data_IF_736954645215
#
_entry.id   IF_736954645215
#
_cell.length_a   1.000
_cell.length_b   1.000
_cell.length_c   1.000
_cell.angle_alpha   90.00
_cell.angle_beta   90.00
_cell.angle_gamma   90.00
#
_symmetry.space_group_name_H-M   'P 1'
#
loop_
_entity.id
_entity.type
_entity.pdbx_description
1 polymer ?
#
# COMPACT_ATOMS: atom_id res chain seq x y z
N UNK A 1 1.83 -24.84 19.01
CA UNK A 1 3.06 -24.43 18.98
C UNK A 1 3.97 -24.86 18.41
N UNK A 2 4.56 -24.72 16.45
CA UNK A 2 5.48 -25.10 16.26
C UNK A 2 6.44 -24.65 16.73
N UNK A 3 8.18 -25.68 16.42
CA UNK A 3 8.75 -25.66 16.89
C UNK A 3 10.09 -25.00 16.01
N UNK A 4 11.45 -24.04 16.17
CA UNK A 4 12.07 -23.82 15.50
C UNK A 4 12.56 -24.71 14.39
N UNK A 5 12.81 -24.59 13.15
CA UNK A 5 12.91 -25.58 12.18
C UNK A 5 11.58 -26.60 11.52
N UNK A 6 10.35 -26.39 12.01
CA UNK A 6 9.25 -26.80 11.69
C UNK A 6 8.85 -26.12 9.62
N UNK A 7 8.51 -27.01 9.17
CA UNK A 7 8.12 -26.39 7.73
C UNK A 7 6.83 -26.67 7.59
N UNK A 8 6.11 -25.19 7.96
CA UNK A 8 4.75 -24.73 8.01
C UNK A 8 4.01 -24.19 6.84
N UNK A 9 3.12 -24.46 6.35
CA UNK A 9 2.01 -23.75 5.78
C UNK A 9 0.84 -22.95 5.46
N UNK A 10 0.75 -21.99 5.28
CA UNK A 10 -0.34 -20.93 5.56
C UNK A 10 -1.27 -20.54 4.52
N UNK A 11 -2.07 -20.50 4.70
CA UNK A 11 -3.15 -19.26 3.74
C UNK A 11 -2.72 -17.75 4.23
N UNK A 12 -2.25 -17.09 2.94
CA UNK A 12 -1.83 -15.90 2.96
C UNK A 12 -3.15 -15.15 2.30
N UNK A 13 -3.96 -15.79 1.67
CA UNK A 13 -5.24 -15.33 1.30
C UNK A 13 -6.12 -16.67 0.95
N UNK A 14 -7.48 -16.96 0.73
CA UNK A 14 -8.12 -17.69 0.70
C UNK A 14 -7.61 -18.66 -0.81
N UNK A 15 -7.07 -17.67 -1.82
CA UNK A 15 -6.25 -18.22 -2.82
C UNK A 15 -5.39 -18.60 -2.86
N UNK A 16 -4.25 -18.19 -2.57
CA UNK A 16 -2.96 -18.32 -1.71
C UNK A 16 -2.34 -18.78 -0.91
N UNK A 17 -1.60 -20.09 -0.95
CA UNK A 17 -1.06 -20.94 -0.22
C UNK A 17 0.38 -20.22 -0.16
N UNK A 18 1.12 -20.62 0.92
CA UNK A 18 2.63 -20.10 1.31
C UNK A 18 3.26 -21.46 2.38
N UNK A 19 4.61 -21.72 2.01
CA UNK A 19 5.52 -21.97 2.66
C UNK A 19 6.29 -21.58 3.80
N UNK A 20 7.06 -21.97 4.79
CA UNK A 20 7.54 -21.55 5.35
C UNK A 20 8.62 -22.20 6.70
N UNK A 21 9.53 -21.76 7.00
CA UNK A 21 10.39 -22.37 8.25
C UNK A 21 10.29 -21.59 9.31
N UNK A 22 9.56 -22.20 10.52
CA UNK A 22 9.55 -21.66 11.80
C UNK A 22 11.25 -20.88 12.70
N UNK A 23 11.10 -20.23 12.77
CA UNK A 23 12.16 -19.44 13.51
C UNK A 23 12.02 -19.16 14.64
N UNK A 24 13.17 -18.61 15.64
CA UNK A 24 13.12 -18.16 16.74
C UNK A 24 13.07 -16.65 16.42
N UNK A 25 11.77 -16.09 17.19
CA UNK A 25 11.75 -14.81 17.21
C UNK A 25 12.63 -13.12 17.51
N UNK A 26 14.08 -14.18 18.07
CA UNK A 26 15.40 -13.55 18.07
C UNK A 26 16.16 -13.17 16.84
N UNK A 27 15.85 -14.09 15.99
CA UNK A 27 16.56 -14.39 14.60
C UNK A 27 16.54 -13.13 13.31
N UNK A 28 15.61 -12.15 13.42
CA UNK A 28 15.28 -11.15 12.88
C UNK A 28 15.30 -11.44 11.76
N UNK A 29 14.52 -12.60 11.19
CA UNK A 29 14.81 -12.91 9.82
C UNK A 29 13.49 -13.28 9.34
N UNK A 30 12.26 -12.63 9.96
CA UNK A 30 11.03 -12.86 9.50
C UNK A 30 10.83 -11.88 8.21
N UNK A 31 10.85 -12.61 6.82
CA UNK A 31 10.27 -12.50 5.87
C UNK A 31 11.40 -13.11 4.78
N UNK A 32 12.64 -12.83 5.63
CA UNK A 32 13.80 -12.82 4.77
C UNK A 32 13.80 -14.43 4.45
N UNK A 33 14.24 -15.00 2.86
CA UNK A 33 14.39 -15.88 1.80
C UNK A 33 15.67 -16.97 2.98
N UNK A 34 15.63 -18.03 3.11
CA UNK A 34 16.79 -18.90 3.68
C UNK A 34 17.44 -18.85 2.61
N UNK A 35 18.83 -19.20 2.73
CA UNK A 35 19.98 -19.53 1.71
C UNK A 35 19.67 -20.59 1.01
N UNK A 36 19.25 -20.97 -0.53
CA UNK A 36 19.11 -21.67 -1.11
C UNK A 36 18.09 -22.29 -1.38
N UNK A 37 16.86 -21.99 -0.59
CA UNK A 37 15.63 -22.22 -0.87
C UNK A 37 14.69 -20.97 -0.93
N UNK A 38 14.25 -21.39 -2.47
CA UNK A 38 13.58 -20.19 -3.06
C UNK A 38 12.17 -20.05 -2.94
N UNK A 39 11.28 -21.42 -1.91
CA UNK A 39 10.04 -21.25 -2.13
C UNK A 39 9.54 -21.08 -0.02
N UNK A 40 10.90 -20.76 0.72
CA UNK A 40 10.61 -21.10 1.94
C UNK A 40 10.75 -19.43 2.67
N UNK A 41 10.51 -19.27 3.71
CA UNK A 41 10.20 -18.04 4.25
C UNK A 41 10.42 -18.31 5.85
N UNK A 42 11.20 -17.38 6.34
CA UNK A 42 11.34 -17.54 8.08
C UNK A 42 10.22 -16.99 8.72
N UNK A 43 9.43 -17.60 9.50
CA UNK A 43 8.17 -16.62 10.22
C UNK A 43 8.38 -17.40 11.50
N UNK A 44 8.06 -16.11 12.28
CA UNK A 44 7.29 -16.71 13.53
C UNK A 44 6.10 -17.57 13.88
N UNK A 45 6.06 -18.54 14.52
CA UNK A 45 4.64 -19.19 14.51
C UNK A 45 4.00 -18.70 15.97
N UNK A 46 4.14 -17.49 16.44
CA UNK A 46 3.30 -16.34 16.56
C UNK A 46 2.45 -15.59 15.95
N UNK A 47 3.23 -15.30 14.26
CA UNK A 47 2.49 -14.63 13.00
C UNK A 47 1.85 -15.22 12.50
N UNK A 48 1.62 -16.56 13.00
CA UNK A 48 0.18 -17.49 11.68
C UNK A 48 -1.09 -17.43 12.34
N UNK A 49 -1.68 -16.56 10.78
CA UNK A 49 -3.33 -16.58 11.25
C UNK A 49 -3.98 -17.53 12.10
N UNK A 50 -4.69 -16.93 13.08
CA UNK A 50 -5.46 -17.27 14.37
C UNK A 50 -6.77 -16.92 13.38
N UNK A 51 -7.71 -17.77 13.03
CA UNK A 51 -9.55 -17.91 12.58
C UNK A 51 -9.87 -16.70 13.43
N UNK A 52 -9.37 -16.46 15.01
CA UNK A 52 -10.64 -15.99 15.84
C UNK A 52 -10.43 -14.28 16.19
N UNK A 53 -9.20 -14.07 15.21
CA UNK A 53 -8.69 -12.24 15.26
C UNK A 53 -7.99 -12.03 14.15
N UNK A 54 -8.59 -11.19 13.40
CA UNK A 54 -7.72 -11.16 11.86
C UNK A 54 -7.01 -9.94 12.04
N UNK A 55 -7.05 -9.33 13.13
CA UNK A 55 -5.83 -8.32 13.86
C UNK A 55 -5.17 -8.97 14.62
N UNK A 56 -3.59 -8.68 14.75
CA UNK A 56 -2.72 -9.41 15.49
C UNK A 56 -3.09 -8.39 16.84
N UNK A 57 -3.12 -8.85 18.09
CA UNK A 57 -3.05 -8.27 19.19
C UNK A 57 -1.45 -7.27 19.58
N UNK A 58 -0.62 -7.80 19.39
CA UNK A 58 0.91 -7.83 19.39
C UNK A 58 1.50 -6.86 18.57
N UNK A 59 2.27 -6.10 18.56
CA UNK A 59 3.30 -5.48 17.64
C UNK A 59 4.22 -6.15 16.57
N UNK A 60 4.31 -6.01 15.56
CA UNK A 60 5.49 -6.98 14.70
C UNK A 60 5.17 -7.00 13.54
N UNK A 61 5.47 -7.83 12.41
CA UNK A 61 5.65 -7.82 10.97
C UNK A 61 4.77 -9.59 10.74
N UNK A 62 3.63 -9.44 9.89
CA UNK A 62 2.64 -10.45 9.37
C UNK A 62 2.31 -10.98 8.37
N UNK A 63 2.86 -11.80 7.99
CA UNK A 63 2.47 -12.52 6.38
C UNK A 63 0.60 -12.52 6.58
N UNK A 64 0.12 -12.51 5.60
CA UNK A 64 -1.30 -13.09 5.03
C UNK A 64 -2.55 -12.31 5.52
N UNK A 65 -2.65 -11.45 6.27
CA UNK A 65 -3.44 -10.45 6.46
C UNK A 65 -4.36 -10.42 5.82
N UNK A 66 -5.61 -10.80 5.41
CA UNK A 66 -6.59 -9.86 4.41
C UNK A 66 -6.94 -8.63 4.23
N UNK A 67 -6.91 -8.12 3.11
CA UNK A 67 -6.94 -6.46 2.83
C UNK A 67 -8.23 -5.94 3.43
N UNK A 68 -9.32 -6.75 3.41
CA UNK A 68 -10.57 -6.32 3.98
C UNK A 68 -10.53 -5.93 5.60
N UNK A 69 -9.52 -6.71 6.27
CA UNK A 69 -9.63 -6.92 7.46
C UNK A 69 -8.32 -5.91 8.33
N UNK A 70 -7.08 -6.18 7.26
CA UNK A 70 -6.03 -4.72 7.47
C UNK A 70 -6.75 -3.41 7.02
N UNK A 71 -7.89 -3.15 5.95
CA UNK A 71 -8.10 -1.85 5.98
C UNK A 71 -9.48 -1.59 6.85
N UNK A 72 -10.38 -2.84 7.16
CA UNK A 72 -11.14 -2.20 8.61
C UNK A 72 -11.17 -2.09 9.94
N UNK A 73 -9.68 -2.34 10.69
CA UNK A 73 -8.84 -2.53 11.65
C UNK A 73 -9.31 -0.68 12.15
N UNK A 74 -9.94 -0.56 12.95
CA UNK A 74 -10.05 0.70 13.77
C UNK A 74 -9.57 1.56 14.80
N UNK A 75 -8.52 0.13 15.47
CA UNK A 75 -7.27 1.15 16.31
C UNK A 75 -6.45 1.21 16.06
N UNK A 76 -5.84 1.12 15.52
CA UNK A 76 -3.92 1.54 14.16
C UNK A 76 -4.49 2.70 13.19
N UNK A 77 -3.78 3.58 13.02
CA UNK A 77 -3.78 4.72 12.30
C UNK A 77 -3.04 4.21 11.12
N UNK A 78 -3.24 4.12 9.38
CA UNK A 78 -2.39 3.62 8.13
C UNK A 78 -2.23 5.03 7.98
N UNK A 79 -0.94 4.88 6.97
CA UNK A 79 -0.33 6.26 6.24
C UNK A 79 -1.38 6.64 5.70
N UNK A 80 -2.67 6.09 4.56
CA UNK A 80 -3.76 6.28 4.10
C UNK A 80 -4.73 7.21 4.44
N UNK A 81 -5.06 6.73 5.81
CA UNK A 81 -5.49 7.24 7.48
C UNK A 81 -5.12 8.32 7.58
N UNK A 82 -3.45 8.59 7.61
CA UNK A 82 -2.85 9.68 8.35
C UNK A 82 -2.93 11.10 7.25
N UNK A 83 -2.72 10.90 6.08
CA UNK A 83 -2.66 11.74 4.54
C UNK A 83 -4.17 12.03 4.37
N UNK A 84 -5.16 11.54 4.89
CA UNK A 84 -6.63 11.51 5.20
C UNK A 84 -7.04 12.95 6.04
N UNK A 85 -6.80 12.29 7.40
CA UNK A 85 -6.41 12.96 8.54
C UNK A 85 -6.41 14.48 8.40
N UNK A 86 -4.74 14.72 8.10
CA UNK A 86 -4.18 16.44 7.55
C UNK A 86 -4.96 16.48 6.54
N UNK A 87 -5.75 16.15 5.67
CA UNK A 87 -6.65 16.47 4.70
C UNK A 87 -8.36 17.00 5.25
N UNK A 88 -8.68 16.61 6.52
CA UNK A 88 -9.72 16.99 7.52
C UNK A 88 -10.00 15.53 8.28
N UNK A 89 -9.66 16.07 9.75
CA UNK A 89 -9.84 14.47 10.90
C UNK A 89 -11.56 14.27 10.22
N UNK A 90 -12.57 14.68 10.05
CA UNK A 90 -13.88 14.80 9.85
C UNK A 90 -14.17 14.01 8.79
N UNK A 91 -13.30 14.09 7.54
CA UNK A 91 -13.37 13.11 6.51
C UNK A 91 -12.80 11.40 6.97
N UNK A 92 -11.87 11.32 8.56
CA UNK A 92 -11.27 10.60 8.11
C UNK A 92 -12.38 9.37 9.11
N UNK A 93 -12.84 10.40 10.09
CA UNK A 93 -13.91 9.65 10.73
C UNK A 93 -15.04 9.31 9.85
N UNK A 94 -15.35 9.87 8.89
CA UNK A 94 -16.86 9.65 7.96
C UNK A 94 -16.25 8.54 7.15
N UNK A 95 -15.13 8.21 6.96
CA UNK A 95 -14.41 7.00 6.30
C UNK A 95 -14.87 5.50 7.22
N UNK A 96 -14.45 5.90 8.44
CA UNK A 96 -14.35 4.75 9.51
C UNK A 96 -16.22 3.85 9.97
N UNK A 97 -17.04 4.98 9.38
CA UNK A 97 -18.35 4.52 9.34
C UNK A 97 -18.76 4.21 8.23
N UNK A 98 -18.12 4.32 7.28
CA UNK A 98 -18.56 4.33 5.94
C UNK A 98 -17.98 3.41 4.86
N UNK A 99 -17.30 2.37 5.33
CA UNK A 99 -16.49 1.74 5.13
C UNK A 99 -16.78 1.51 2.81
N UNK A 100 -15.77 2.16 2.37
CA UNK A 100 -15.99 2.15 0.76
C UNK A 100 -16.52 0.84 0.20
N UNK A 101 -17.65 1.48 -0.45
CA UNK A 101 -18.73 0.91 -1.30
C UNK A 101 -17.51 -0.16 -2.55
N UNK A 102 -17.15 -1.63 -2.61
CA UNK A 102 -16.53 -2.31 -3.52
C UNK A 102 -16.90 -1.46 -5.08
N UNK A 103 -15.74 -1.05 -5.60
CA UNK A 103 -15.82 0.05 -6.95
C UNK A 103 -16.70 -0.68 -7.91
N UNK A 104 -17.43 -0.43 -8.51
CA UNK A 104 -18.74 -0.96 -9.30
C UNK A 104 -17.79 -1.27 -10.46
N UNK A 105 -16.83 -0.30 -11.01
CA UNK A 105 -15.81 -0.75 -12.09
C UNK A 105 -14.50 -1.00 -11.27
N UNK A 106 -13.74 -1.78 -12.13
CA UNK A 106 -12.37 -2.62 -11.42
C UNK A 106 -11.52 -1.56 -11.90
N UNK A 107 -10.33 -1.24 -10.88
CA UNK A 107 -9.33 -0.28 -11.28
C UNK A 107 -8.12 -1.16 -11.52
N UNK A 108 -7.68 -0.51 -13.07
CA UNK A 108 -6.75 -1.27 -13.47
C UNK A 108 -5.43 -1.65 -12.72
N UNK A 109 -5.22 -0.42 -11.66
CA UNK A 109 -4.10 -0.38 -11.03
C UNK A 109 -3.82 -1.61 -10.29
N UNK A 110 -5.05 -2.12 -9.42
CA UNK A 110 -5.21 -3.24 -8.41
C UNK A 110 -4.90 -4.51 -9.32
N UNK A 111 -5.46 -4.61 -10.53
CA UNK A 111 -4.86 -5.74 -11.06
C UNK A 111 -3.23 -5.85 -11.51
N UNK A 112 -2.51 -4.43 -11.47
CA UNK A 112 -1.80 -4.59 -12.11
C UNK A 112 -0.88 -5.28 -10.92
N UNK A 113 -1.27 -4.44 -9.98
CA UNK A 113 -0.36 -4.99 -8.29
C UNK A 113 -0.79 -6.82 -8.08
N UNK A 114 -1.78 -6.84 -8.56
CA UNK A 114 -2.31 -8.09 -8.05
C UNK A 114 -1.39 -9.26 -9.09
N UNK A 115 -1.12 -8.75 -10.20
CA UNK A 115 -0.17 -9.51 -11.69
C UNK A 115 1.19 -9.39 -11.07
N UNK A 116 1.71 -8.13 -10.23
CA UNK A 116 3.44 -8.25 -10.00
C UNK A 116 3.83 -8.27 -8.92
N UNK A 117 2.53 -8.42 -8.11
CA UNK A 117 2.80 -8.89 -6.85
C UNK A 117 2.22 -10.55 -6.73
N UNK A 118 1.84 -11.13 -7.42
CA UNK A 118 1.00 -12.39 -7.59
C UNK A 118 0.69 -12.88 -6.44
N UNK A 119 0.06 -11.69 -5.56
CA UNK A 119 -1.16 -12.09 -4.92
C UNK A 119 -2.18 -11.45 -4.33
N UNK A 120 -3.52 -11.32 -4.10
CA UNK A 120 -4.94 -10.60 -4.35
C UNK A 120 -5.93 -11.59 -4.55
N UNK A 121 -6.94 -10.70 -5.07
CA UNK A 121 -7.87 -11.53 -5.47
C UNK A 121 -7.77 -12.82 -6.90
N UNK A 122 -8.37 -13.67 -6.64
CA UNK A 122 -8.66 -14.74 -8.03
C UNK A 122 -9.27 -13.42 -8.92
N UNK A 123 -8.99 -13.83 -10.77
CA UNK A 123 -9.47 -13.08 -11.49
C UNK A 123 -10.00 -13.88 -12.05
N UNK A 124 -10.93 -14.00 -12.92
CA UNK A 124 -11.68 -14.17 -14.42
C UNK A 124 -11.59 -13.58 -15.54
N UNK A 125 -11.33 -14.17 -16.54
CA UNK A 125 -11.20 -13.14 -17.49
C UNK A 125 -12.34 -13.66 -18.19
N UNK A 126 -13.04 -12.39 -19.16
CA UNK A 126 -14.23 -12.85 -19.70
C UNK A 126 -13.46 -11.98 -21.01
N UNK A 127 -13.92 -12.58 -22.05
CA UNK A 127 -13.93 -12.67 -23.54
C UNK A 127 -15.07 -11.98 -23.87
N UNK A 128 -14.81 -10.52 -23.81
CA UNK A 128 -15.47 -9.79 -24.13
C UNK A 128 -15.19 -8.18 -24.45
N UNK A 129 -16.14 -7.41 -25.57
CA UNK A 129 -15.71 -5.97 -25.49
C UNK A 129 -16.06 -5.07 -24.39
N UNK A 130 -17.24 -5.64 -23.72
CA UNK A 130 -17.86 -4.26 -22.64
C UNK A 130 -18.53 -5.14 -22.11
N UNK A 131 -19.37 -5.03 -20.96
CA UNK A 131 -20.17 -5.95 -20.16
C UNK A 131 -21.80 -5.28 -20.65
N UNK A 132 -22.13 -5.01 -21.86
CA UNK A 132 -23.33 -4.77 -22.36
C UNK A 132 -24.07 -6.14 -23.24
N UNK A 133 -23.25 -7.10 -23.68
CA UNK A 133 -23.87 -8.21 -24.10
C UNK A 133 -24.52 -9.28 -22.37
N UNK A 134 -25.68 -9.98 -22.62
CA UNK A 134 -26.39 -10.98 -21.81
C UNK A 134 -25.16 -11.99 -21.39
N UNK A 135 -24.14 -12.60 -22.63
CA UNK A 135 -23.46 -13.18 -22.21
C UNK A 135 -21.82 -12.95 -21.32
N UNK A 136 -21.61 -12.05 -21.22
CA UNK A 136 -20.58 -10.89 -20.87
C UNK A 136 -21.51 -10.84 -19.31
N UNK A 137 -22.10 -10.47 -18.97
CA UNK A 137 -23.24 -10.34 -17.90
C UNK A 137 -23.05 -11.44 -17.02
N UNK A 138 -23.51 -12.57 -17.42
CA UNK A 138 -23.68 -13.64 -17.15
C UNK A 138 -22.35 -14.53 -16.45
N UNK A 139 -21.21 -14.46 -17.26
CA UNK A 139 -20.16 -14.03 -17.15
C UNK A 139 -19.24 -13.49 -15.81
N UNK A 140 -19.76 -12.50 -15.75
CA UNK A 140 -19.06 -11.46 -14.48
C UNK A 140 -20.20 -11.80 -13.00
N UNK A 141 -21.52 -12.00 -13.32
CA UNK A 141 -22.21 -12.20 -12.18
C UNK A 141 -21.85 -13.75 -11.66
N UNK A 142 -21.11 -14.78 -12.72
CA UNK A 142 -20.83 -16.17 -12.05
C UNK A 142 -19.48 -15.95 -11.27
N UNK A 143 -18.82 -15.03 -12.01
CA UNK A 143 -17.56 -15.10 -11.18
C UNK A 143 -17.41 -14.78 -10.14
N UNK A 144 -18.12 -13.83 -9.69
CA UNK A 144 -18.54 -12.93 -8.57
C UNK A 144 -19.16 -13.77 -7.54
N UNK A 145 -20.21 -14.65 -7.83
CA UNK A 145 -20.79 -15.71 -7.62
C UNK A 145 -19.77 -17.07 -6.53
N UNK A 146 -18.86 -17.04 -7.32
CA UNK A 146 -17.45 -17.62 -6.94
C UNK A 146 -16.16 -16.97 -6.00
N UNK A 147 -16.67 -15.76 -6.04
CA UNK A 147 -15.49 -14.80 -5.50
C UNK A 147 -14.39 -14.72 -6.23
N UNK A 148 -14.51 -14.31 -6.92
CA UNK A 148 -13.59 -13.94 -8.09
C UNK A 148 -13.63 -12.83 -9.13
N UNK A 149 -12.92 -11.98 -9.54
CA UNK A 149 -12.78 -10.49 -9.78
C UNK A 149 -13.18 -10.61 -11.96
N UNK A 150 -14.44 -10.08 -12.15
CA UNK A 150 -14.28 -10.66 -13.61
C UNK A 150 -13.62 -9.77 -14.23
N UNK A 151 -13.24 -9.91 -15.21
CA UNK A 151 -12.10 -8.27 -15.91
C UNK A 151 -12.05 -8.74 -17.38
N UNK A 152 -12.63 -7.80 -18.03
CA UNK A 152 -12.50 -7.66 -19.92
C UNK A 152 -11.21 -8.43 -20.09
N UNK A 153 -10.97 -9.07 -21.20
CA UNK A 153 -9.92 -9.30 -22.28
C UNK A 153 -8.87 -8.31 -22.24
N UNK A 154 -9.19 -6.81 -22.89
CA UNK A 154 -8.79 -6.33 -23.12
C UNK A 154 -7.83 -5.17 -22.02
N UNK A 155 -8.53 -5.27 -20.94
CA UNK A 155 -8.11 -4.62 -19.19
C UNK A 155 -7.05 -5.79 -19.03
N UNK A 156 -7.42 -6.92 -19.05
CA UNK A 156 -6.15 -8.08 -18.50
C UNK A 156 -5.08 -7.24 -19.26
N UNK A 157 -4.97 -7.29 -20.51
CA UNK A 157 -3.84 -7.65 -21.51
C UNK A 157 -3.06 -6.16 -21.35
N UNK A 158 -3.99 -5.18 -21.47
CA UNK A 158 -3.16 -4.12 -20.85
C UNK A 158 -2.44 -4.18 -19.47
N UNK A 159 -2.68 -5.13 -18.48
CA UNK A 159 -2.01 -5.33 -16.94
C UNK A 159 -1.21 -5.81 -17.12
N UNK A 160 -1.23 -6.83 -17.75
CA UNK A 160 0.08 -7.70 -18.83
C UNK A 160 1.27 -6.80 -19.12
N UNK A 161 0.77 -6.32 -20.02
CA UNK A 161 1.94 -5.28 -20.55
C UNK A 161 2.45 -4.67 -19.60
N UNK A 162 1.63 -3.94 -18.86
CA UNK A 162 2.13 -3.18 -17.66
C UNK A 162 2.98 -3.90 -16.59
N UNK A 163 3.35 -5.17 -16.47
CA UNK A 163 3.74 -6.31 -15.09
C UNK A 163 4.58 -6.61 -16.45
N UNK A 164 4.83 -7.28 -17.03
CA UNK A 164 5.84 -7.24 -18.55
C UNK A 164 6.53 -5.76 -18.27
N UNK A 165 6.25 -4.93 -18.70
CA UNK A 165 7.46 -3.70 -18.58
C UNK A 165 7.69 -3.70 -16.80
N UNK A 166 6.84 -3.90 -15.95
CA UNK A 166 8.02 -3.71 -14.11
C UNK A 166 9.05 -5.10 -14.45
N UNK A 167 8.25 -6.32 -14.33
CA UNK A 167 8.64 -7.54 -14.58
C UNK A 167 10.21 -8.10 -15.32
N UNK A 168 9.82 -8.09 -16.42
CA UNK A 168 11.07 -8.48 -17.43
C UNK A 168 11.83 -7.12 -18.63
N UNK A 169 11.05 -5.96 -18.65
CA UNK A 169 11.41 -5.07 -19.38
C UNK A 169 12.51 -4.00 -18.12
N UNK A 170 12.40 -3.75 -17.63
CA UNK A 170 12.44 -2.74 -16.17
C UNK A 170 14.31 -3.61 -15.50
N UNK A 171 15.01 -3.80 -16.10
CA UNK A 171 15.96 -4.86 -15.06
C UNK A 171 16.10 -4.19 -13.46
N UNK A 172 16.21 -2.87 -12.88
CA UNK A 172 16.02 -2.61 -11.44
C UNK A 172 14.76 -3.32 -10.80
N UNK A 173 13.46 -3.08 -11.26
CA UNK A 173 12.30 -3.20 -10.95
C UNK A 173 12.38 -4.90 -11.31
N UNK A 174 12.35 -5.42 -11.93
CA UNK A 174 12.52 -7.13 -12.02
C UNK A 174 13.31 -7.67 -10.57
N UNK A 175 14.54 -6.84 -10.79
CA UNK A 175 15.47 -7.43 -9.52
C UNK A 175 14.60 -6.87 -7.90
N UNK A 176 14.21 -6.08 -8.05
CA UNK A 176 13.03 -5.55 -6.66
C UNK A 176 12.27 -6.60 -6.37
N UNK A 177 11.36 -6.90 -7.68
CA UNK A 177 10.26 -8.48 -7.17
C UNK A 177 10.46 -9.47 -7.58
N UNK A 178 11.55 -10.24 -7.63
CA UNK A 178 12.09 -10.93 -8.11
C UNK A 178 12.47 -11.90 -6.51
N UNK A 179 13.31 -11.17 -5.32
CA UNK A 179 13.34 -11.21 -4.30
C UNK A 179 12.59 -10.75 -3.23
N UNK A 180 11.85 -11.17 -2.34
CA UNK A 180 11.31 -10.54 -1.00
C UNK A 180 9.78 -11.04 -1.44
N UNK A 181 8.92 -10.33 -0.09
CA UNK A 181 7.60 -10.65 0.15
C UNK A 181 6.50 -9.70 -0.24
N UNK A 182 5.75 -9.68 -0.83
CA UNK A 182 5.10 -9.12 -0.96
C UNK A 182 3.33 -8.84 0.24
N UNK A 183 2.96 -7.37 0.36
CA UNK A 183 2.07 -7.34 1.90
C UNK A 183 1.98 -7.26 2.80
N UNK A 184 3.69 -7.37 3.03
CA UNK A 184 3.71 -7.80 4.61
C UNK A 184 2.94 -6.48 5.49
N UNK A 185 2.13 -7.26 6.79
CA UNK A 185 1.74 -6.49 7.41
C UNK A 185 2.42 -6.10 8.90
N UNK A 186 2.54 -4.74 8.95
CA UNK A 186 3.10 -4.36 10.31
C UNK A 186 2.10 -3.39 10.84
N UNK A 187 2.53 -3.74 12.14
CA UNK A 187 1.66 -2.90 13.46
C UNK A 187 2.93 -2.26 14.67
N UNK A 188 2.99 -1.72 14.98
CA UNK A 188 3.79 -0.89 15.96
C UNK A 188 3.17 0.48 16.74
N UNK A 189 3.75 0.46 18.18
CA UNK A 189 3.01 1.61 19.00
C UNK A 189 4.25 2.87 19.03
N UNK A 190 3.39 4.37 18.70
CA UNK A 190 4.08 4.70 18.90
C UNK A 190 4.97 5.06 20.24
N UNK A 191 5.88 5.22 20.21
CA UNK A 191 6.39 5.38 22.16
C UNK A 191 6.27 6.73 22.64
N UNK A 192 5.52 7.83 21.85
CA UNK A 192 5.45 8.54 22.42
C UNK A 192 3.88 9.35 22.77
N UNK A 193 2.91 8.53 21.86
CA UNK A 193 1.13 8.58 21.91
C UNK A 193 1.05 7.60 22.22
N UNK A 194 1.22 6.60 22.10
CA UNK A 194 0.55 4.91 22.42
C UNK A 194 -0.21 4.66 20.82
N UNK A 195 -0.31 5.56 20.26
CA UNK A 195 -1.61 5.52 18.72
C UNK A 195 -0.21 3.88 18.09
N UNK A 196 -1.53 3.35 18.17
CA UNK A 196 -0.77 2.28 17.32
C UNK A 196 -0.88 2.41 15.72
N UNK A 197 0.31 2.36 15.15
CA UNK A 197 0.47 2.61 13.54
C UNK A 197 0.52 1.47 12.75
N UNK A 198 0.14 1.46 11.43
CA UNK A 198 -0.30 -0.05 10.34
C UNK A 198 0.34 0.27 9.58
N UNK A 199 1.32 -0.87 8.61
CA UNK A 199 1.69 -0.08 7.69
C UNK A 199 2.07 -1.48 6.90
N UNK A 200 1.99 -1.48 5.28
CA UNK A 200 1.85 -2.46 4.65
C UNK A 200 2.17 -2.27 3.18
N UNK A 201 3.75 -2.27 3.18
CA UNK A 201 4.64 -2.48 1.54
C UNK A 201 3.83 -3.40 0.66
N UNK A 202 3.84 -2.59 -1.06
CA UNK A 202 3.68 -3.73 -1.89
C UNK A 202 4.54 -4.80 -2.23
N UNK A 203 5.91 -4.09 -1.37
CA UNK A 203 7.16 -5.40 -1.41
C UNK A 203 8.09 -5.23 -0.72
N UNK A 204 8.67 -5.86 0.11
CA UNK A 204 9.56 -6.30 1.08
C UNK A 204 10.68 -7.33 0.94
N UNK A 205 12.27 -6.57 0.70
CA UNK A 205 13.03 -7.31 0.47
C UNK A 205 14.44 -6.66 0.61
N UNK A 206 15.33 -7.78 1.08
CA UNK A 206 16.88 -7.48 1.79
C UNK A 206 17.59 -7.64 0.18
N UNK A 207 18.41 -5.93 0.42
CA UNK A 207 19.07 -6.06 -0.29
C UNK A 207 20.64 -4.97 -0.22
N UNK A 208 21.57 -5.56 -0.40
CA UNK A 208 22.83 -5.35 0.29
C UNK A 208 22.85 -4.92 1.78
N UNK A 209 22.27 -6.15 2.39
CA UNK A 209 21.97 -6.00 4.20
C UNK A 209 21.43 -4.81 4.50
N UNK A 210 20.48 -4.43 3.46
CA UNK A 210 19.43 -3.63 4.24
C UNK A 210 18.15 -3.83 3.54
N UNK A 211 17.33 -3.47 4.49
CA UNK A 211 15.52 -3.86 4.18
C UNK A 211 14.90 -2.75 3.14
N UNK A 212 14.89 -2.82 2.23
CA UNK A 212 14.01 -2.30 1.24
C UNK A 212 12.31 -2.76 0.97
N UNK A 213 11.79 -1.47 1.05
CA UNK A 213 10.09 -1.05 1.35
C UNK A 213 10.43 -0.74 -0.23
N UNK A 214 9.53 -1.21 -1.16
CA UNK A 214 9.11 -0.85 -2.13
C UNK A 214 7.22 -0.96 -2.57
N UNK A 215 6.63 0.37 -2.96
CA UNK A 215 5.58 0.98 -3.21
C UNK A 215 5.23 0.90 -4.92
N UNK A 216 4.41 -0.17 -5.48
CA UNK A 216 3.84 0.29 -6.67
C UNK A 216 3.14 0.81 -7.35
N UNK A 217 3.23 2.21 -8.17
CA UNK A 217 2.10 3.03 -8.31
C UNK A 217 2.13 2.93 -10.31
N UNK A 218 0.47 3.03 -10.26
CA UNK A 218 0.06 3.10 -12.02
C UNK A 218 -0.12 4.35 -12.03
N UNK A 219 0.72 4.75 -12.90
CA UNK A 219 0.48 6.10 -13.63
C UNK A 219 0.25 7.18 -14.79
N UNK A 220 0.28 8.08 -14.54
CA UNK A 220 0.19 8.90 -15.92
C UNK A 220 1.83 9.13 -16.75
N UNK A 221 2.34 9.91 -15.89
CA UNK A 221 3.77 9.87 -16.33
C UNK A 221 4.93 8.82 -14.83
N UNK A 222 5.85 8.29 -15.46
CA UNK A 222 6.96 7.66 -15.13
C UNK A 222 8.12 8.52 -15.36
N UNK A 223 7.57 9.85 -15.61
CA UNK A 223 9.31 10.63 -15.34
C UNK A 223 9.28 11.35 -14.26
N UNK A 224 10.94 10.55 -14.38
CA UNK A 224 11.32 11.15 -12.39
C UNK A 224 11.28 12.69 -12.42
N UNK A 225 11.51 13.36 -13.44
CA UNK A 225 11.02 14.53 -13.43
C UNK A 225 9.92 15.33 -12.61
N UNK A 226 8.74 14.50 -12.92
CA UNK A 226 7.49 15.39 -12.37
C UNK A 226 7.24 14.44 -11.35
N UNK A 227 7.91 13.88 -10.50
CA UNK A 227 7.31 13.01 -9.72
C UNK A 227 7.07 13.71 -8.34
N UNK A 228 8.20 14.45 -8.11
CA UNK A 228 8.58 15.25 -7.00
C UNK A 228 7.01 16.28 -6.54
N UNK A 229 6.18 16.55 -7.87
CA UNK A 229 5.08 17.60 -7.85
C UNK A 229 4.01 16.54 -7.40
N UNK A 230 3.79 15.36 -7.94
CA UNK A 230 2.66 14.13 -8.30
C UNK A 230 3.19 13.58 -6.04
N UNK A 231 4.07 12.99 -6.03
CA UNK A 231 4.13 12.64 -4.51
C UNK A 231 4.06 14.13 -3.26
N UNK A 232 4.49 15.40 -4.00
CA UNK A 232 3.86 16.61 -2.75
C UNK A 232 2.70 16.16 -3.12
N UNK A 233 1.67 16.24 -4.26
CA UNK A 233 -0.11 16.89 -4.18
C UNK A 233 -0.46 15.47 -3.61
N UNK A 234 0.05 13.87 -3.73
CA UNK A 234 -0.33 12.65 -3.39
C UNK A 234 0.07 12.33 -1.69
N UNK A 235 0.88 13.39 -1.08
CA UNK A 235 1.31 13.30 0.30
C UNK A 235 2.00 11.93 0.26
N UNK A 236 3.00 11.81 -0.91
CA UNK A 236 3.76 10.15 -0.99
C UNK A 236 5.37 10.45 -0.04
N UNK A 237 5.39 11.73 0.11
CA UNK A 237 6.49 12.09 1.48
C UNK A 237 6.17 11.63 2.84
N UNK A 238 4.84 12.02 3.36
CA UNK A 238 4.32 11.13 4.44
C UNK A 238 4.14 9.80 4.59
N UNK A 239 3.79 9.13 2.94
CA UNK A 239 3.98 7.89 3.28
C UNK A 239 5.40 7.03 3.55
N UNK A 240 6.20 7.62 2.57
CA UNK A 240 7.47 7.15 2.66
C UNK A 240 8.31 7.09 4.10
N UNK A 241 7.69 8.36 4.84
CA UNK A 241 8.43 8.82 6.20
C UNK A 241 7.16 7.91 6.94
N UNK A 242 6.08 6.91 6.83
CA UNK A 242 5.48 6.87 7.91
C UNK A 242 6.19 5.21 7.40
N UNK A 243 6.46 4.61 6.30
CA UNK A 243 6.79 2.79 6.48
C UNK A 243 8.17 3.33 7.00
N UNK A 244 8.96 4.18 7.10
CA UNK A 244 10.74 4.22 7.25
C UNK A 244 10.34 4.25 9.10
N UNK A 245 9.22 4.83 9.27
CA UNK A 245 9.43 4.75 10.64
C UNK A 245 8.79 3.69 11.65
N UNK A 246 8.13 3.22 10.90
CA UNK A 246 7.40 1.72 11.08
C UNK A 246 8.59 0.76 11.28
N UNK A 247 8.97 0.95 10.01
CA UNK A 247 10.54 -0.78 9.97
C UNK A 247 11.34 -0.39 10.53
N UNK A 248 11.67 1.04 11.26
CA UNK A 248 12.46 1.54 12.48
C UNK A 248 12.09 1.07 13.56
N UNK A 249 11.03 1.21 13.83
CA UNK A 249 10.21 1.27 15.30
C UNK A 249 10.20 -0.28 15.72
N UNK A 250 10.19 -1.49 14.47
CA UNK A 250 10.00 -2.26 14.80
C UNK A 250 11.35 -3.13 14.37
N UNK A 251 12.42 -2.48 15.14
CA UNK A 251 13.84 -2.46 14.99
C UNK A 251 14.33 -3.63 13.71
N UNK A 252 13.60 -3.15 12.42
CA UNK A 252 13.93 -4.47 11.00
C UNK A 252 14.99 -4.03 10.42
N UNK A 253 15.45 -2.37 10.17
CA UNK A 253 16.37 -2.46 9.81
C UNK A 253 16.74 -0.68 10.54
N UNK A 254 18.21 -0.23 10.97
CA UNK A 254 18.40 1.23 11.39
C UNK A 254 17.66 1.87 10.07
N UNK A 255 18.48 1.51 8.99
CA UNK A 255 18.14 2.55 7.94
C UNK A 255 16.96 1.94 6.33
N UNK A 256 16.00 1.54 6.51
CA UNK A 256 15.33 0.77 5.33
C UNK A 256 15.69 1.84 4.61
N UNK A 257 15.12 1.31 2.88
CA UNK A 257 14.87 2.07 1.63
C UNK A 257 13.51 2.19 1.33
N UNK A 258 12.88 3.02 1.07
CA UNK A 258 12.02 3.49 0.74
C UNK A 258 11.61 3.15 -0.99
N UNK A 259 11.47 2.91 -1.76
CA UNK A 259 11.61 3.16 -3.16
C UNK A 259 9.82 3.16 -4.08
N UNK A 260 9.69 4.47 -4.88
CA UNK A 260 8.48 4.03 -5.62
C UNK A 260 8.90 3.54 -6.64
N UNK A 261 7.57 2.39 -7.73
CA UNK A 261 8.18 1.66 -8.78
C UNK A 261 7.08 2.29 -9.38
N UNK A 262 7.25 3.34 -10.78
CA UNK A 262 6.13 3.75 -10.85
C UNK A 262 6.20 2.87 -12.42
N UNK A 263 5.03 2.94 -12.94
CA UNK A 263 4.71 1.94 -14.48
C UNK A 263 3.36 3.24 -14.89
N UNK A 264 3.69 3.48 -16.35
CA UNK A 264 2.53 4.21 -16.72
C UNK A 264 1.38 3.46 -17.14
N UNK A 265 0.17 4.03 -17.24
CA UNK A 265 -0.92 3.36 -17.93
C UNK A 265 -0.85 3.06 -19.02
N UNK A 266 -0.68 4.12 -20.03
CA UNK A 266 -0.25 4.06 -21.49
C UNK A 266 0.55 3.69 -21.71
N UNK A 267 0.94 2.72 -22.91
CA UNK A 267 1.79 2.25 -24.04
C UNK A 267 3.28 3.21 -24.30
N UNK A 268 3.94 3.00 -24.52
CA UNK A 268 4.43 1.88 -23.87
C UNK A 268 4.87 1.76 -22.74
N UNK A 269 4.36 2.38 -21.97
CA UNK A 269 4.52 1.52 -20.73
C UNK A 269 5.61 1.91 -19.42
N UNK A 270 6.07 3.07 -19.48
CA UNK A 270 7.31 3.56 -19.28
C UNK A 270 7.44 3.21 -17.82
N UNK A 271 8.90 2.84 -17.10
CA UNK A 271 8.93 2.57 -15.90
C UNK A 271 9.73 3.24 -15.56
N UNK A 272 9.93 3.67 -14.22
CA UNK A 272 11.25 4.26 -13.28
C UNK A 272 10.79 3.55 -11.61
N UNK A 273 12.20 3.35 -11.34
CA UNK A 273 12.18 3.45 -9.92
C UNK A 273 13.01 4.78 -9.07
N UNK A 274 12.21 5.27 -8.41
CA UNK A 274 12.56 6.10 -7.65
C UNK A 274 12.72 6.22 -6.46
N UNK A 275 13.11 7.61 -5.54
CA UNK A 275 13.24 7.54 -4.27
C UNK A 275 13.35 9.11 -3.80
N UNK A 276 12.13 9.22 -2.78
CA UNK A 276 12.44 11.26 -2.05
C UNK A 276 13.57 10.90 -1.72
N UNK A 277 14.12 12.29 -2.10
CA UNK A 277 14.85 12.80 -1.16
C UNK A 277 14.87 13.23 0.92
N UNK A 278 16.23 13.08 1.41
CA UNK A 278 16.13 13.77 2.60
C UNK A 278 15.30 14.98 2.99
N UNK A 279 14.85 16.37 2.17
CA UNK A 279 14.28 16.85 2.59
C UNK A 279 12.52 16.65 2.13
N UNK A 280 12.62 15.59 1.26
CA UNK A 280 10.50 15.51 1.23
C UNK A 280 10.77 14.61 2.42
N UNK A 281 11.79 13.64 3.35
CA UNK A 281 11.46 12.95 4.30
C UNK A 281 11.29 13.74 5.22
N UNK A 282 12.26 14.40 5.95
CA UNK A 282 12.12 15.51 7.10
C UNK A 282 10.63 16.14 6.64
N UNK A 283 10.27 16.22 5.21
CA UNK A 283 9.16 16.94 5.41
C UNK A 283 7.66 15.70 6.05
N UNK A 284 8.14 14.73 5.52
CA UNK A 284 6.85 13.97 5.62
C UNK A 284 7.14 13.76 6.84
N UNK A 285 8.27 13.21 7.49
CA UNK A 285 8.02 12.64 8.79
C UNK A 285 7.58 13.87 9.67
N UNK A 286 7.43 15.38 9.76
CA UNK A 286 7.18 16.34 10.52
C UNK A 286 5.36 16.36 10.02
N UNK A 287 5.08 16.34 9.03
CA UNK A 287 3.31 15.95 8.22
C UNK A 287 2.89 14.16 9.62
N UNK A 288 3.56 13.64 8.88
CA UNK A 288 3.53 11.91 10.05
C UNK A 288 3.14 12.45 11.59
N UNK A 289 4.39 13.39 11.96
CA UNK A 289 4.01 13.13 13.80
C UNK A 289 3.00 13.83 14.09
N UNK A 290 2.17 15.19 12.75
CA UNK A 290 1.19 15.87 13.11
C UNK A 290 0.08 15.43 13.22
N UNK A 291 0.21 14.15 12.23
CA UNK A 291 -1.14 13.23 11.94
C UNK A 291 -1.37 12.11 12.91
N UNK A 292 -0.03 11.44 13.40
CA UNK A 292 -0.71 10.79 15.09
C UNK A 292 -1.06 11.98 16.41
N UNK A 293 -0.43 13.03 16.24
CA UNK A 293 -0.83 13.93 17.37
C UNK A 293 -2.51 14.05 17.31
N UNK A 294 -3.13 14.35 16.00
CA UNK A 294 -4.06 14.59 15.31
C UNK A 294 -5.18 13.47 16.05
N UNK A 295 -4.34 12.75 15.78
CA UNK A 295 -5.42 11.27 15.42
C UNK A 295 -5.50 11.21 17.15
N UNK A 296 -4.54 11.30 17.71
CA UNK A 296 -4.69 10.95 19.40
C UNK A 296 -5.55 12.17 19.78
N UNK A 297 -5.24 13.03 19.46
CA UNK A 297 -6.08 14.20 20.47
C UNK A 297 -7.85 13.94 19.51
N UNK A 298 -8.20 13.24 18.26
CA UNK A 298 -9.32 13.24 18.04
C UNK A 298 -10.01 11.99 18.59
N UNK A 299 -9.36 11.08 19.19
CA UNK A 299 -9.49 9.70 19.88
C UNK A 299 -9.94 9.93 21.20
N UNK A 300 -9.09 11.17 22.05
CA UNK A 300 -9.70 11.45 23.28
C UNK A 300 -10.35 12.51 23.54
N UNK A 301 -10.15 12.99 22.83
CA UNK A 301 -11.69 14.11 22.97
C UNK A 301 -13.35 13.45 22.19
N UNK A 302 -12.96 12.90 21.29
CA UNK A 302 -14.17 12.23 20.47
C UNK A 302 -14.85 13.32 19.27
N UNK A 303 -13.48 14.21 18.70
CA UNK A 303 -13.96 15.27 17.97
C UNK A 303 -12.83 15.07 16.87
N UNK A 304 -13.92 15.25 15.76
CA UNK A 304 -12.99 14.93 14.42
C UNK A 304 -13.47 16.37 13.82
N UNK A 305 -12.55 16.82 14.02
CA UNK A 305 -13.11 18.81 13.06
C UNK A 305 -12.90 18.57 11.50
N UNK A 306 -13.40 19.88 10.92
CA UNK A 306 -14.13 20.05 9.81
C UNK A 306 -12.80 20.96 9.24
N UNK A 307 -13.82 21.78 7.83
CA UNK A 307 -12.69 22.88 8.04
C UNK A 307 -12.87 24.02 9.35
N UNK A 308 -12.93 25.29 8.51
CA UNK A 308 -13.52 26.33 9.59
C UNK A 308 -14.81 26.23 10.14
N UNK A 309 -14.97 26.93 11.17
CA UNK A 309 -16.15 26.66 11.75
C UNK A 309 -17.49 26.95 11.17
N UNK A 310 -18.37 26.41 11.46
CA UNK A 310 -19.69 26.55 10.83
C UNK A 310 -20.32 27.61 10.52
N UNK A 311 -19.53 28.60 11.79
CA UNK A 311 -20.14 30.13 11.78
C UNK A 311 -19.14 30.93 11.21
N UNK A 312 -17.77 30.55 10.69
CA UNK A 312 -16.98 31.46 9.57
C UNK A 312 -17.48 31.75 8.16
N UNK A 313 -17.20 32.79 7.93
CA UNK A 313 -16.94 32.80 6.36
C UNK A 313 -15.80 33.39 5.90
N UNK A 314 -14.77 32.03 5.29
CA UNK A 314 -13.21 32.18 4.91
C UNK A 314 -13.21 32.57 3.61
N UNK A 315 -12.67 33.69 3.30
CA UNK A 315 -12.36 34.67 2.09
C UNK A 315 -11.05 34.03 1.74
N UNK A 316 -11.22 33.41 0.32
CA UNK A 316 -10.73 32.61 -0.62
C UNK A 316 -9.91 33.40 -1.43
N UNK A 317 -8.69 33.69 -1.65
CA UNK A 317 -7.99 34.13 -2.95
C UNK A 317 -7.51 33.39 -3.99
N UNK A 318 -8.16 33.71 -5.05
CA UNK A 318 -7.94 32.78 -6.55
C UNK A 318 -5.63 32.97 -6.38
N UNK A 319 -5.63 31.20 -6.71
CA UNK A 319 -3.79 31.05 -6.69
C UNK A 319 -3.27 32.49 -7.71
N UNK A 320 -1.94 32.73 -6.98
CA UNK A 320 -0.93 33.88 -7.42
C UNK A 320 -0.84 33.84 -9.13
N UNK A 321 -0.61 32.43 -9.32
CA UNK A 321 -0.47 32.36 -10.97
C UNK A 321 -1.91 32.40 -11.96
N UNK A 322 -2.75 32.93 -11.70
CA UNK A 322 -3.96 33.25 -12.66
C UNK A 322 -3.70 34.97 -12.35
N UNK A 323 -3.23 35.50 -11.90
CA UNK A 323 -3.09 36.70 -12.18
C UNK A 323 -2.38 37.49 -13.30
N UNK A 324 -0.65 36.42 -13.25
CA UNK A 324 0.27 36.62 -13.94
C UNK A 324 0.28 36.12 -15.39
N UNK A 325 -1.26 35.68 -15.86
CA UNK A 325 -1.27 35.59 -16.97
C UNK A 325 -1.97 36.78 -17.37
N UNK A 326 -2.97 37.73 -17.37
CA UNK A 326 -3.51 38.76 -17.49
C UNK A 326 -2.66 39.47 -17.91
N UNK A 327 -1.45 39.81 -16.88
CA UNK A 327 -0.47 41.03 -17.41
C UNK A 327 0.19 40.97 -18.71
N UNK A 328 0.17 39.75 -19.00
CA UNK A 328 0.91 39.64 -20.29
C UNK A 328 0.05 39.91 -21.76
N UNK A 329 -1.37 40.27 -21.94
CA UNK A 329 -2.41 40.41 -22.65
C UNK A 329 -2.41 41.87 -22.83
N UNK A 330 -1.80 42.55 -22.12
CA UNK A 330 -2.03 44.16 -22.10
C UNK A 330 -0.75 44.82 -22.81
N UNK A 331 0.08 44.36 -22.94
CA UNK A 331 1.27 45.28 -23.82
C UNK A 331 1.28 44.71 -25.05
#
# INVERSE_FOLDING_TARGET
MFAAGDKVSWWHTPACKRHGVVVEPSERLVGVRPAGERELLYVDACQLYSENSPIPLEDGVYAGIPTSDYQSDRDSLSASGARLLLSAPAKYAWQLDHPREPATHFDIGTLVHTLVLGCGDEIEVVDAEDWRSKHARECRDKARETGRVPILRADYDAAVDMRDAVKIHHRLAAELFDAGEPEMSMWVRDPATGVRLRARPDWMTQRDGRLWLVDLKTCQSADPREFGRTANHLGYHVQMAWYVTVARLLELDPNPVFLFVLVEKTPPHLVSVVELDADAYQLGYRRMREAIDVFRACRDWDEWPGYAADSEIVPVALPQWVFRHQGKESQ
#
